data_IF_839370388055
#
_entry.id   IF_839370388055
#
_cell.length_a   1.000
_cell.length_b   1.000
_cell.length_c   1.000
_cell.angle_alpha   90.00
_cell.angle_beta   90.00
_cell.angle_gamma   90.00
#
_symmetry.space_group_name_H-M   'P 1'
#
loop_
_entity.id
_entity.type
_entity.pdbx_description
1 polymer ?
#
# COMPACT_ATOMS: atom_id res chain seq x y z
N UNK A 1 -4.66 11.49 32.91
CA UNK A 1 -3.81 11.56 31.85
C UNK A 1 -4.08 12.09 30.78
N UNK A 2 -3.58 13.86 30.76
CA UNK A 2 -4.21 14.51 29.53
C UNK A 2 -3.03 14.19 28.83
N UNK A 3 -3.12 14.61 27.25
CA UNK A 3 -2.24 14.16 26.32
C UNK A 3 -0.90 14.68 26.11
N UNK A 4 -0.14 15.76 26.52
CA UNK A 4 1.07 16.00 27.00
C UNK A 4 2.41 14.79 27.67
N UNK A 5 1.06 14.24 29.03
CA UNK A 5 1.12 13.06 29.76
C UNK A 5 1.62 11.90 29.19
N UNK A 6 0.83 11.74 28.13
CA UNK A 6 0.36 10.32 27.52
C UNK A 6 1.59 10.29 26.10
N UNK A 7 1.79 11.48 25.99
CA UNK A 7 3.32 11.91 24.32
C UNK A 7 4.58 11.55 25.24
N UNK A 8 4.86 11.89 26.51
CA UNK A 8 5.58 12.28 27.75
C UNK A 8 6.33 10.10 27.89
N UNK A 9 5.44 9.67 28.48
CA UNK A 9 5.07 8.24 28.63
C UNK A 9 5.51 7.47 27.47
N UNK A 10 4.74 7.77 25.80
CA UNK A 10 5.19 6.94 24.91
C UNK A 10 6.79 7.13 24.48
N UNK A 11 6.89 8.17 24.75
CA UNK A 11 8.60 8.54 24.38
C UNK A 11 9.58 7.99 25.48
N UNK A 12 9.16 8.06 26.37
CA UNK A 12 10.23 7.22 27.96
C UNK A 12 10.18 5.16 27.12
N UNK A 13 9.27 5.15 26.79
CA UNK A 13 8.86 3.97 26.62
C UNK A 13 9.64 3.38 24.94
N UNK A 14 9.58 4.26 24.16
CA UNK A 14 10.26 4.22 22.62
C UNK A 14 11.49 4.56 22.92
N UNK A 15 11.82 5.14 24.04
CA UNK A 15 13.78 5.48 24.01
C UNK A 15 14.89 4.41 24.83
N UNK A 16 13.80 3.61 25.51
CA UNK A 16 14.62 2.38 26.24
C UNK A 16 14.21 1.22 25.37
N UNK A 17 13.93 1.11 23.41
CA UNK A 17 13.83 0.07 23.42
C UNK A 17 15.32 -0.20 21.83
N UNK A 18 15.84 -0.81 21.64
CA UNK A 18 16.91 -1.40 20.89
C UNK A 18 16.16 -1.06 19.65
N UNK A 19 17.11 -1.26 18.63
CA UNK A 19 17.00 -0.81 17.27
C UNK A 19 15.91 -1.62 16.41
N UNK A 20 15.86 -2.76 16.98
CA UNK A 20 15.09 -4.18 16.37
C UNK A 20 13.77 -4.05 16.34
N UNK A 21 13.36 -3.40 17.99
CA UNK A 21 12.24 -2.83 18.26
C UNK A 21 11.84 -1.55 18.01
N UNK A 22 12.64 -0.55 17.88
CA UNK A 22 12.00 0.57 17.50
C UNK A 22 11.99 0.50 16.01
N UNK A 23 12.38 -0.13 15.14
CA UNK A 23 11.67 -0.44 13.41
C UNK A 23 10.43 -0.94 13.24
N UNK A 24 10.18 -2.32 14.45
CA UNK A 24 8.91 -2.80 14.57
C UNK A 24 7.66 -1.59 14.66
N UNK A 25 7.94 -0.90 15.91
CA UNK A 25 7.09 0.30 16.33
C UNK A 25 7.12 1.43 15.39
N UNK A 26 8.21 1.97 14.23
CA UNK A 26 8.10 2.43 13.70
C UNK A 26 7.27 2.79 12.15
N UNK A 27 7.48 1.14 11.76
CA UNK A 27 6.28 0.27 11.00
C UNK A 27 4.61 0.17 11.25
N UNK A 28 4.82 0.09 12.75
CA UNK A 28 3.36 0.14 12.98
C UNK A 28 2.91 1.67 13.42
N UNK A 29 3.50 2.56 14.20
CA UNK A 29 2.95 4.45 13.80
C UNK A 29 2.86 4.51 12.50
N UNK A 30 3.31 4.40 11.76
CA UNK A 30 3.67 4.57 10.42
C UNK A 30 2.18 4.59 9.44
N UNK A 31 1.82 2.41 9.82
CA UNK A 31 0.92 2.06 9.33
C UNK A 31 -0.33 2.80 10.11
N UNK A 32 -0.40 3.22 11.24
CA UNK A 32 -1.88 3.57 11.87
C UNK A 32 -1.73 5.28 11.54
N UNK A 33 -0.28 6.00 11.35
CA UNK A 33 -0.65 7.37 10.74
C UNK A 33 -1.33 7.27 9.00
N UNK A 34 -0.84 6.36 8.23
CA UNK A 34 -0.92 6.24 6.97
C UNK A 34 -2.30 5.50 6.75
N UNK A 35 -2.47 4.88 7.61
CA UNK A 35 -4.36 4.28 7.53
C UNK A 35 -5.42 5.39 7.69
N UNK A 36 -4.70 5.93 8.59
CA UNK A 36 -5.69 7.34 8.69
C UNK A 36 -5.80 8.38 7.51
N UNK A 37 -5.36 8.09 6.65
CA UNK A 37 -4.97 9.21 5.43
C UNK A 37 -5.67 8.04 4.35
N UNK A 38 -5.40 6.14 4.40
CA UNK A 38 -6.15 5.76 3.62
C UNK A 38 -7.74 5.12 3.52
N UNK A 39 -8.37 5.88 4.56
CA UNK A 39 -10.09 5.49 4.59
C UNK A 39 -9.78 6.88 3.33
N UNK A 40 -9.09 7.65 3.06
CA UNK A 40 -9.50 9.31 2.38
C UNK A 40 -9.09 8.53 0.85
N UNK A 41 -8.12 7.94 0.95
CA UNK A 41 -7.66 7.22 -0.98
C UNK A 41 -8.69 6.68 -1.52
N UNK A 42 -9.73 5.68 -1.30
CA UNK A 42 -10.80 5.30 -1.77
C UNK A 42 -11.63 6.27 -2.34
N UNK A 43 -12.10 7.29 -1.27
CA UNK A 43 -12.86 8.47 -1.62
C UNK A 43 -12.53 9.38 -2.35
N UNK A 44 -11.23 9.34 -2.83
CA UNK A 44 -10.19 10.19 -3.39
C UNK A 44 -10.07 9.74 -5.23
N UNK A 45 -10.82 8.47 -5.15
CA UNK A 45 -10.64 7.92 -6.67
C UNK A 45 -11.88 8.30 -7.40
N UNK A 46 -11.38 8.68 -8.77
CA UNK A 46 -12.76 9.27 -9.57
C UNK A 46 -14.00 8.01 -9.49
N UNK A 47 -14.79 7.81 -9.90
CA UNK A 47 -15.85 7.26 -10.17
C UNK A 47 -15.38 5.91 -11.23
N UNK A 48 -14.54 6.38 -12.18
CA UNK A 48 -14.15 5.85 -13.02
C UNK A 48 -12.92 4.70 -12.96
N UNK A 49 -12.08 5.43 -11.85
CA UNK A 49 -10.67 4.47 -10.94
C UNK A 49 -11.75 3.45 -10.26
N UNK A 50 -12.26 3.72 -9.64
CA UNK A 50 -13.13 2.99 -8.82
C UNK A 50 -13.58 1.53 -9.69
N UNK A 51 -14.34 2.33 -10.81
CA UNK A 51 -14.80 0.97 -11.19
C UNK A 51 -14.17 0.45 -12.10
N UNK A 52 -12.93 1.09 -12.60
CA UNK A 52 -11.76 0.10 -13.15
C UNK A 52 -11.10 -0.80 -12.61
N UNK A 53 -10.97 -0.48 -11.08
CA UNK A 53 -10.28 -1.60 -10.64
C UNK A 53 -11.12 -2.72 -10.04
N UNK A 54 -12.66 -2.23 -10.17
CA UNK A 54 -13.81 -3.39 -10.08
C UNK A 54 -13.59 -4.01 -11.23
N UNK A 55 -13.88 -3.51 -12.25
CA UNK A 55 -13.30 -4.25 -13.35
C UNK A 55 -12.11 -5.16 -13.74
N UNK A 56 -10.78 -4.68 -13.32
CA UNK A 56 -9.88 -5.28 -13.13
C UNK A 56 -10.39 -6.85 -12.22
N UNK A 57 -10.81 -6.82 -10.78
CA UNK A 57 -10.79 -7.73 -10.08
C UNK A 57 -11.71 -9.13 -10.91
N UNK A 58 -13.08 -8.05 -11.41
CA UNK A 58 -13.69 -8.98 -12.26
C UNK A 58 -12.97 -9.95 -13.17
N UNK A 59 -12.23 -9.09 -14.21
CA UNK A 59 -11.49 -9.78 -14.60
C UNK A 59 -10.63 -11.06 -14.37
N UNK A 60 -9.76 -10.42 -13.62
CA UNK A 60 -9.14 -11.66 -12.79
C UNK A 60 -9.66 -12.93 -11.78
N UNK A 61 -10.84 -13.13 -11.65
CA UNK A 61 -11.52 -14.16 -10.60
C UNK A 61 -11.78 -14.56 -12.01
N UNK A 62 -12.66 -13.82 -13.16
CA UNK A 62 -13.06 -14.91 -15.02
C UNK A 62 -11.80 -15.56 -15.53
N UNK A 63 -10.29 -15.43 -15.10
CA UNK A 63 -9.55 -15.73 -15.63
C UNK A 63 -9.46 -14.98 -16.98
N UNK A 64 -9.25 -13.93 -16.67
CA UNK A 64 -9.57 -12.73 -17.70
C UNK A 64 -8.03 -11.91 -18.22
N UNK A 65 -7.05 -12.67 -17.28
CA UNK A 65 -5.56 -12.03 -17.57
C UNK A 65 -4.84 -12.29 -18.70
N UNK A 66 -3.28 -11.29 -18.16
CA UNK A 66 -2.40 -12.00 -19.37
C UNK A 66 -1.31 -12.02 -18.45
N UNK A 67 -0.51 -12.88 -18.45
CA UNK A 67 0.77 -13.63 -17.87
C UNK A 67 2.09 -11.97 -18.41
N UNK A 68 2.94 -11.47 -17.30
CA UNK A 68 3.73 -10.48 -17.72
C UNK A 68 4.64 -11.16 -18.82
N UNK A 69 4.84 -12.57 -18.96
CA UNK A 69 5.65 -13.46 -19.74
C UNK A 69 5.10 -13.24 -20.96
N UNK A 70 3.72 -13.63 -21.09
CA UNK A 70 3.02 -13.64 -22.74
C UNK A 70 3.30 -12.00 -23.44
N UNK A 71 3.14 -11.02 -22.18
CA UNK A 71 3.43 -9.40 -22.79
C UNK A 71 4.35 -8.88 -23.28
N UNK A 72 5.33 -9.65 -22.35
CA UNK A 72 7.22 -9.31 -23.00
C UNK A 72 7.27 -10.02 -24.43
N UNK A 73 6.73 -11.07 -24.13
CA UNK A 73 7.06 -11.92 -25.63
C UNK A 73 6.50 -11.52 -26.78
N UNK A 74 4.83 -10.64 -26.56
CA UNK A 74 4.28 -10.06 -27.47
C UNK A 74 4.97 -8.45 -28.03
N UNK A 75 5.46 -8.16 -27.10
CA UNK A 75 6.08 -6.64 -27.38
C UNK A 75 7.83 -6.74 -27.99
N UNK A 76 8.41 -7.75 -27.59
CA UNK A 76 9.80 -8.64 -28.00
C UNK A 76 9.52 -8.88 -29.84
N UNK A 77 8.32 -9.89 -29.96
CA UNK A 77 7.91 -10.51 -31.00
C UNK A 77 7.76 -8.83 -32.12
N UNK A 78 6.84 -8.12 -31.28
CA UNK A 78 6.39 -6.52 -32.49
C UNK A 78 7.76 -5.67 -33.10
N UNK A 79 8.14 -5.57 -31.91
CA UNK A 79 9.88 -4.78 -32.11
C UNK A 79 11.19 -5.72 -32.55
N UNK A 80 10.65 -6.72 -33.05
CA UNK A 80 11.90 -7.47 -33.48
C UNK A 80 12.49 -7.42 -35.00
N UNK A 81 11.86 -6.55 -35.16
CA UNK A 81 11.95 -5.91 -36.88
C UNK A 81 12.83 -4.93 -37.20
N UNK A 82 13.35 -4.06 -35.81
CA UNK A 82 14.13 -2.73 -36.29
C UNK A 82 15.32 -2.92 -35.95
#
# INVERSE_FOLDING_TARGET
MNAAELKLEIFRQVDRLDKSNLEAIYGILMNYINNQYDISEWNSLSDEQQKGIYTAIDELENGRHILNEDIIEKYKKRYSNE
#
